data_IF_982122189634
#
_entry.id   IF_982122189634
#
_cell.length_a   1.000
_cell.length_b   1.000
_cell.length_c   1.000
_cell.angle_alpha   90.00
_cell.angle_beta   90.00
_cell.angle_gamma   90.00
#
_symmetry.space_group_name_H-M   'P 1'
#
loop_
_entity.id
_entity.type
_entity.pdbx_description
1 polymer ?
#
# COMPACT_ATOMS: atom_id res chain seq x y z
N UNK A 1 3.07 -17.55 -24.66
CA UNK A 1 3.39 -16.21 -25.55
C UNK A 1 4.45 -15.31 -24.80
N UNK A 2 5.51 -14.85 -25.09
CA UNK A 2 6.36 -14.47 -23.98
C UNK A 2 6.52 -13.16 -24.31
N UNK A 3 6.22 -12.13 -23.09
CA UNK A 3 6.91 -10.81 -22.95
C UNK A 3 7.75 -10.39 -23.13
N UNK A 4 8.16 -9.36 -23.29
CA UNK A 4 9.45 -9.13 -23.17
C UNK A 4 9.44 -7.65 -22.77
N UNK A 5 10.53 -6.73 -22.05
CA UNK A 5 10.98 -5.41 -21.86
C UNK A 5 12.07 -5.18 -22.83
N UNK A 6 11.89 -3.86 -23.49
CA UNK A 6 12.13 -3.13 -24.02
C UNK A 6 13.37 -2.48 -22.74
N UNK A 7 14.70 -1.92 -22.71
CA UNK A 7 15.17 -1.29 -22.00
C UNK A 7 15.81 0.02 -22.40
N UNK A 8 15.63 1.35 -21.77
CA UNK A 8 16.07 2.67 -22.18
C UNK A 8 16.85 2.94 -21.23
N UNK A 9 18.15 3.80 -21.89
CA UNK A 9 19.15 4.61 -20.85
C UNK A 9 19.25 5.64 -20.60
N UNK A 10 18.65 6.91 -19.60
CA UNK A 10 19.47 7.68 -19.77
C UNK A 10 17.90 8.72 -19.76
N UNK A 11 17.87 10.19 -19.43
CA UNK A 11 17.28 11.00 -19.96
C UNK A 11 17.10 11.24 -21.20
N UNK A 12 17.62 10.79 -22.46
CA UNK A 12 17.50 10.60 -23.77
C UNK A 12 16.53 9.61 -24.12
N UNK A 13 16.49 8.41 -23.41
CA UNK A 13 15.90 7.10 -23.46
C UNK A 13 16.70 6.20 -24.77
N UNK A 14 17.61 6.00 -24.70
CA UNK A 14 18.72 5.79 -25.59
C UNK A 14 18.03 3.83 -25.69
N UNK A 15 17.93 3.24 -26.79
CA UNK A 15 17.12 2.04 -26.36
C UNK A 15 18.83 0.73 -26.43
N UNK A 16 18.62 0.18 -25.39
CA UNK A 16 19.75 -1.07 -25.04
C UNK A 16 19.34 -2.33 -25.45
N UNK A 17 18.59 -3.02 -24.82
CA UNK A 17 18.39 -4.37 -25.12
C UNK A 17 16.67 -4.39 -24.34
N UNK A 18 16.22 -5.81 -25.49
CA UNK A 18 15.48 -6.56 -25.08
C UNK A 18 15.28 -7.29 -23.89
N UNK A 19 14.43 -7.69 -22.84
CA UNK A 19 15.11 -9.07 -21.76
C UNK A 19 13.26 -9.71 -21.58
N UNK A 20 13.66 -11.27 -21.58
CA UNK A 20 12.33 -11.69 -21.01
C UNK A 20 11.51 -11.22 -19.76
N UNK A 21 10.37 -10.95 -20.17
CA UNK A 21 9.70 -10.45 -19.07
C UNK A 21 9.46 -11.81 -17.39
N UNK A 22 9.86 -12.93 -18.34
CA UNK A 22 9.29 -14.07 -16.90
C UNK A 22 10.39 -14.30 -16.20
N UNK A 23 12.01 -13.87 -16.31
CA UNK A 23 13.04 -14.48 -15.62
C UNK A 23 12.94 -13.09 -14.80
N UNK A 24 12.93 -12.06 -15.19
CA UNK A 24 12.53 -11.07 -14.65
C UNK A 24 11.62 -10.98 -13.09
N UNK A 25 10.48 -11.16 -13.46
CA UNK A 25 9.32 -11.20 -12.46
C UNK A 25 9.61 -12.45 -11.58
N UNK A 26 10.44 -13.88 -11.87
CA UNK A 26 10.03 -15.02 -11.23
C UNK A 26 11.30 -14.85 -10.23
N UNK A 27 12.53 -13.89 -10.43
CA UNK A 27 13.36 -13.47 -9.62
C UNK A 27 12.73 -12.56 -8.38
N UNK A 28 12.33 -11.48 -8.68
CA UNK A 28 11.69 -10.57 -8.00
C UNK A 28 10.33 -11.51 -7.21
N UNK A 29 9.52 -12.32 -7.84
CA UNK A 29 8.75 -12.95 -6.57
C UNK A 29 9.09 -13.97 -5.96
N UNK A 30 10.35 -14.44 -6.19
CA UNK A 30 11.55 -15.80 -5.77
C UNK A 30 11.85 -14.62 -4.09
N UNK A 31 12.77 -13.47 -4.25
CA UNK A 31 13.07 -12.91 -3.77
C UNK A 31 11.46 -11.87 -2.40
N UNK A 32 10.35 -11.93 -2.91
CA UNK A 32 9.40 -11.08 -2.14
C UNK A 32 8.82 -12.42 -1.57
N UNK A 33 8.81 -13.60 -1.72
CA UNK A 33 7.93 -15.13 -1.29
C UNK A 33 8.17 -15.56 -0.49
N UNK A 34 10.10 -15.18 -0.26
CA UNK A 34 11.24 -15.96 0.38
C UNK A 34 10.99 -17.49 -0.20
N UNK A 35 10.57 -17.88 -1.24
CA UNK A 35 10.76 -19.30 -1.98
C UNK A 35 10.59 -19.28 -3.24
N UNK A 36 11.54 -20.66 -3.28
CA UNK A 36 11.93 -20.78 -5.05
C UNK A 36 10.59 -21.09 -5.97
N UNK A 37 10.74 -20.66 -7.08
CA UNK A 37 9.79 -20.98 -7.86
C UNK A 37 9.94 -21.51 -8.92
N UNK A 38 10.81 -22.51 -8.75
CA UNK A 38 11.09 -23.25 -10.09
C UNK A 38 9.54 -24.20 -10.51
N UNK A 39 9.20 -23.83 -11.32
CA UNK A 39 7.89 -24.92 -12.10
C UNK A 39 6.46 -24.18 -11.50
N UNK A 40 6.82 -22.78 -11.37
CA UNK A 40 5.58 -22.00 -11.23
C UNK A 40 5.15 -21.20 -12.11
N UNK A 41 4.14 -21.01 -12.11
CA UNK A 41 3.74 -20.19 -13.38
C UNK A 41 3.24 -18.93 -12.83
N UNK A 42 3.35 -17.91 -13.53
CA UNK A 42 2.98 -16.79 -13.36
C UNK A 42 2.45 -15.99 -14.42
N UNK A 43 1.01 -15.73 -14.04
CA UNK A 43 -0.11 -15.21 -14.86
C UNK A 43 -0.16 -13.59 -14.67
N UNK A 44 -0.14 -13.12 -16.12
CA UNK A 44 -0.71 -11.53 -16.09
C UNK A 44 -1.72 -11.30 -16.48
N UNK A 45 -2.49 -10.48 -16.06
CA UNK A 45 -3.85 -9.86 -16.55
C UNK A 45 -3.95 -8.70 -16.51
N UNK A 46 -3.41 -7.71 -18.15
CA UNK A 46 -2.77 -6.31 -18.01
C UNK A 46 -4.71 -5.47 -17.88
N UNK A 47 -4.64 -4.75 -17.02
CA UNK A 47 -5.96 -3.69 -16.56
C UNK A 47 -5.95 -2.23 -17.31
N UNK A 48 -6.51 -1.65 -18.61
CA UNK A 48 -6.43 -0.53 -19.21
C UNK A 48 -6.57 0.56 -18.11
N UNK A 49 -6.94 0.68 -16.88
CA UNK A 49 -7.01 1.44 -16.16
C UNK A 49 -6.07 2.64 -15.73
N UNK A 50 -6.01 3.69 -15.67
CA UNK A 50 -4.90 4.70 -15.80
C UNK A 50 -4.19 4.61 -14.42
N UNK A 51 -2.88 4.34 -13.91
CA UNK A 51 -2.32 4.71 -13.10
C UNK A 51 -2.77 5.69 -12.31
N UNK A 52 -2.93 5.60 -10.83
CA UNK A 52 -3.25 6.79 -10.41
C UNK A 52 -2.62 7.94 -9.88
N UNK A 53 -1.90 8.54 -10.08
CA UNK A 53 -1.04 10.10 -10.22
C UNK A 53 -0.12 10.06 -11.40
N UNK A 54 0.98 11.14 -11.45
CA UNK A 54 1.76 10.90 -11.90
C UNK A 54 2.63 9.66 -12.02
N UNK A 55 3.82 8.98 -13.09
CA UNK A 55 3.86 7.92 -13.59
C UNK A 55 4.87 7.82 -12.44
N UNK A 56 4.72 6.69 -11.39
CA UNK A 56 5.62 6.95 -10.47
C UNK A 56 7.14 6.47 -10.88
N UNK A 57 7.67 7.62 -10.82
CA UNK A 57 9.52 7.90 -10.69
C UNK A 57 9.51 6.92 -9.18
N UNK A 58 10.08 6.03 -9.29
CA UNK A 58 10.26 5.37 -7.69
C UNK A 58 11.25 6.14 -7.23
N UNK A 59 11.63 7.25 -7.21
CA UNK A 59 12.27 8.07 -6.55
C UNK A 59 12.57 7.94 -4.58
N UNK A 60 12.99 6.40 -4.60
CA UNK A 60 13.17 6.22 -3.06
C UNK A 60 14.53 5.68 -3.17
N UNK A 61 15.23 6.59 -2.67
CA UNK A 61 16.69 6.86 -2.06
C UNK A 61 17.70 6.68 -2.78
N UNK A 62 18.05 7.48 -3.37
CA UNK A 62 19.86 7.56 -4.19
C UNK A 62 19.69 8.06 -5.76
N UNK A 63 18.23 8.65 -6.16
CA UNK A 63 17.97 9.27 -7.62
C UNK A 63 17.91 8.41 -8.62
N UNK A 64 17.61 6.90 -8.52
CA UNK A 64 17.49 5.93 -9.05
C UNK A 64 15.94 5.37 -9.65
N UNK A 65 15.34 5.87 -10.73
CA UNK A 65 13.82 5.86 -11.58
C UNK A 65 13.93 5.09 -12.56
N UNK A 66 12.93 4.71 -12.89
CA UNK A 66 12.54 3.47 -13.87
C UNK A 66 11.44 4.41 -14.23
N UNK A 67 11.10 4.65 -15.52
CA UNK A 67 10.10 5.37 -16.36
C UNK A 67 9.17 4.13 -17.33
N UNK A 68 7.67 4.06 -17.06
CA UNK A 68 7.30 3.12 -18.18
C UNK A 68 6.54 4.33 -19.21
N UNK A 69 7.88 3.89 -20.44
CA UNK A 69 7.29 4.77 -21.40
C UNK A 69 6.53 4.01 -22.55
N UNK A 70 5.51 3.21 -22.35
CA UNK A 70 4.36 2.60 -23.19
C UNK A 70 3.27 2.42 -22.05
N UNK A 71 2.88 3.71 -21.40
CA UNK A 71 1.22 2.97 -20.66
C UNK A 71 0.10 3.35 -20.99
N UNK A 72 0.14 1.91 -21.76
CA UNK A 72 -1.04 1.57 -22.31
C UNK A 72 -2.20 0.63 -21.18
N UNK A 73 -1.61 0.14 -20.46
CA UNK A 73 -2.38 -0.45 -18.91
C UNK A 73 -1.28 0.33 -17.80
N UNK A 74 -2.40 0.51 -17.64
CA UNK A 74 -2.02 1.34 -15.76
C UNK A 74 -1.73 -0.24 -14.97
N UNK A 75 -2.36 -0.87 -14.90
CA UNK A 75 -2.67 -2.29 -13.78
C UNK A 75 -2.09 -3.50 -14.48
N UNK A 76 -1.32 -4.14 -13.44
CA UNK A 76 -1.43 -5.64 -14.00
C UNK A 76 -1.97 -6.54 -12.54
N UNK A 77 -3.19 -7.27 -12.94
CA UNK A 77 -3.34 -8.82 -11.77
C UNK A 77 -2.12 -9.37 -12.22
N UNK A 78 -1.66 -9.85 -11.13
CA UNK A 78 -0.24 -10.91 -10.73
C UNK A 78 -0.80 -12.19 -10.39
N UNK A 79 -1.25 -13.13 -10.70
CA UNK A 79 -0.91 -14.47 -10.43
C UNK A 79 -0.14 -15.49 -10.26
N UNK A 80 0.79 -16.07 -9.07
CA UNK A 80 1.92 -17.04 -8.96
C UNK A 80 0.81 -18.25 -8.60
N UNK A 81 0.79 -18.98 -9.45
CA UNK A 81 0.56 -21.01 -9.33
C UNK A 81 2.30 -21.58 -8.85
N UNK A 82 2.25 -22.63 -8.39
CA UNK A 82 3.16 -23.95 -8.40
C UNK A 82 2.12 -24.91 -7.79
N UNK A 83 2.49 -26.28 -8.75
CA UNK A 83 1.83 -27.07 -8.38
C UNK A 83 0.39 -26.78 -8.83
N UNK A 84 -0.36 -26.08 -8.68
CA UNK A 84 -1.99 -25.46 -9.21
C UNK A 84 -2.34 -24.96 -7.55
N UNK A 85 -1.61 -24.76 -6.95
CA UNK A 85 -1.85 -23.81 -5.73
C UNK A 85 -1.10 -22.08 -5.86
N UNK A 86 -2.36 -21.29 -5.59
CA UNK A 86 -2.44 -19.93 -5.68
C UNK A 86 -1.17 -19.89 -4.12
N UNK A 87 0.15 -19.23 -4.60
CA UNK A 87 0.79 -18.37 -4.08
C UNK A 87 0.65 -17.24 -3.91
N UNK A 88 0.56 -16.41 -4.57
CA UNK A 88 0.52 -15.00 -4.65
C UNK A 88 -0.66 -14.60 -5.82
N UNK A 89 -1.43 -13.52 -5.04
CA UNK A 89 -2.30 -12.81 -6.32
C UNK A 89 -2.76 -11.36 -5.53
N UNK A 90 -2.46 -10.16 -6.15
CA UNK A 90 -2.67 -9.04 -6.13
C UNK A 90 -2.68 -8.00 -7.44
N UNK A 91 -2.94 -6.90 -7.48
CA UNK A 91 -3.04 -6.41 -8.67
C UNK A 91 -2.22 -5.10 -8.42
N UNK A 92 -1.52 -4.59 -9.44
CA UNK A 92 -0.10 -3.51 -9.25
C UNK A 92 0.11 -2.36 -10.21
N UNK A 93 0.38 -1.37 -9.76
CA UNK A 93 0.64 -0.29 -11.40
C UNK A 93 1.69 -1.08 -11.77
N UNK A 94 1.81 -1.12 -13.28
CA UNK A 94 2.79 -1.67 -14.13
C UNK A 94 4.47 -1.09 -14.07
N UNK A 95 3.81 0.06 -13.52
CA UNK A 95 5.27 1.01 -13.39
C UNK A 95 5.99 0.89 -12.34
N UNK A 96 5.20 0.55 -11.15
CA UNK A 96 5.45 0.21 -9.79
C UNK A 96 6.18 -1.54 -9.92
N UNK A 97 5.30 -2.37 -10.34
CA UNK A 97 5.79 -3.87 -10.57
C UNK A 97 7.10 -4.16 -11.19
N UNK A 98 7.17 -3.59 -13.00
CA UNK A 98 8.42 -3.85 -13.00
C UNK A 98 9.77 -2.91 -12.75
N UNK A 99 9.39 -1.35 -12.25
CA UNK A 99 10.33 -0.57 -12.05
C UNK A 99 11.43 -1.39 -10.37
N UNK A 100 10.27 -1.87 -10.37
CA UNK A 100 11.01 -2.51 -8.47
C UNK A 100 11.53 -4.04 -9.38
N UNK A 101 11.09 -4.63 -10.20
CA UNK A 101 11.46 -5.85 -10.76
C UNK A 101 13.03 -5.82 -11.52
N UNK A 102 13.04 -5.06 -12.31
CA UNK A 102 14.21 -4.63 -13.12
C UNK A 102 15.13 -3.80 -12.32
N UNK A 103 14.86 -3.35 -11.15
CA UNK A 103 16.15 -2.67 -10.47
C UNK A 103 17.68 -3.46 -10.59
N UNK A 104 17.48 -4.50 -10.05
CA UNK A 104 19.11 -5.05 -9.74
C UNK A 104 19.27 -5.60 -11.59
N UNK A 105 18.48 -5.99 -12.31
CA UNK A 105 18.78 -5.80 -13.91
C UNK A 105 19.59 -4.73 -14.29
N UNK A 106 18.95 -3.50 -14.33
CA UNK A 106 19.36 -2.59 -14.71
C UNK A 106 20.54 -2.09 -13.85
N UNK A 107 20.85 -2.18 -12.31
CA UNK A 107 22.44 -2.50 -11.58
C UNK A 107 23.38 -2.41 -12.15
N UNK A 108 22.97 -3.94 -12.53
CA UNK A 108 24.25 -4.81 -13.12
C UNK A 108 24.52 -4.51 -14.28
N UNK A 109 23.27 -3.84 -14.93
CA UNK A 109 23.74 -3.65 -16.51
C UNK A 109 24.74 -2.01 -16.79
N UNK A 110 24.07 -0.98 -16.19
CA UNK A 110 25.23 0.03 -15.67
C UNK A 110 24.93 0.50 -14.58
N UNK A 111 25.99 0.26 -13.66
CA UNK A 111 25.96 0.67 -12.11
C UNK A 111 26.05 2.05 -11.98
N UNK A 112 26.61 2.68 -12.97
CA UNK A 112 26.35 4.50 -12.61
C UNK A 112 25.28 5.13 -13.43
N UNK A 113 24.42 4.02 -13.99
CA UNK A 113 23.20 4.92 -14.70
C UNK A 113 22.03 4.69 -13.35
N UNK A 114 21.07 6.15 -13.14
CA UNK A 114 20.17 6.68 -12.27
C UNK A 114 18.72 6.51 -12.91
N UNK A 115 18.79 6.95 -14.63
CA UNK A 115 18.04 7.08 -15.04
C UNK A 115 17.66 6.29 -16.05
N UNK A 116 16.50 5.87 -15.80
CA UNK A 116 15.83 4.44 -16.97
C UNK A 116 14.40 4.38 -17.41
N UNK A 117 14.11 4.03 -18.27
CA UNK A 117 13.12 3.68 -18.93
C UNK A 117 12.49 2.63 -19.27
N UNK A 118 11.68 1.93 -19.22
CA UNK A 118 11.51 0.81 -20.06
C UNK A 118 10.07 0.50 -20.92
N UNK A 119 9.70 -0.11 -22.18
CA UNK A 119 8.46 -0.59 -22.57
C UNK A 119 8.48 -1.75 -22.50
N UNK A 120 7.09 -2.06 -22.51
CA UNK A 120 6.68 -3.60 -22.59
C UNK A 120 6.08 -4.30 -24.19
N UNK A 121 6.58 -5.01 -24.28
CA UNK A 121 6.58 -5.68 -25.77
C UNK A 121 5.35 -7.06 -25.34
N UNK A 122 4.77 -7.25 -26.62
CA UNK A 122 4.24 -8.98 -26.90
C UNK A 122 2.58 -8.39 -27.14
N UNK A 123 1.87 -9.27 -27.28
CA UNK A 123 0.53 -9.26 -27.69
C UNK A 123 -0.10 -8.37 -27.30
N UNK A 124 -0.48 -7.49 -27.70
CA UNK A 124 -1.41 -6.11 -27.33
C UNK A 124 -0.24 -4.50 -26.70
N UNK A 125 1.01 -4.78 -27.07
CA UNK A 125 1.84 -3.78 -26.74
C UNK A 125 2.66 -3.28 -27.90
N UNK A 126 2.81 -3.88 -28.80
CA UNK A 126 3.62 -3.41 -29.79
C UNK A 126 3.33 -2.38 -30.97
N UNK A 127 1.87 -1.73 -29.92
CA UNK A 127 1.05 -1.06 -31.22
C UNK A 127 0.76 0.26 -30.21
N UNK A 128 1.46 1.60 -30.27
CA UNK A 128 2.02 2.47 -29.79
C UNK A 128 2.96 3.94 -29.66
N UNK A 129 2.86 5.36 -29.30
CA UNK A 129 4.45 5.58 -29.31
C UNK A 129 4.96 5.33 -28.09
N UNK A 130 6.03 6.00 -27.96
CA UNK A 130 6.61 6.05 -26.76
C UNK A 130 6.59 6.79 -25.96
N UNK A 131 5.91 7.24 -25.18
CA UNK A 131 5.71 8.54 -24.13
C UNK A 131 6.63 8.81 -23.64
N UNK A 132 7.44 10.15 -23.62
CA UNK A 132 8.34 10.34 -22.11
C UNK A 132 7.46 11.25 -20.97
N UNK A 133 8.12 10.69 -19.98
CA UNK A 133 7.72 11.35 -19.00
C UNK A 133 8.07 13.43 -18.83
N UNK A 134 6.89 14.23 -18.41
CA UNK A 134 7.51 15.20 -17.97
C UNK A 134 8.64 15.39 -17.26
N UNK A 135 9.77 15.87 -17.60
CA UNK A 135 10.43 15.60 -16.53
C UNK A 135 10.33 16.20 -14.86
N UNK A 136 10.32 16.23 -13.62
CA UNK A 136 9.94 17.16 -12.87
C UNK A 136 11.50 18.25 -12.57
N UNK A 137 10.68 19.42 -12.69
CA UNK A 137 11.31 20.49 -12.75
C UNK A 137 10.81 21.13 -11.43
N UNK A 138 12.10 21.72 -10.63
CA UNK A 138 11.83 22.89 -9.29
C UNK A 138 11.73 23.30 -9.56
N UNK A 139 11.43 24.42 -11.04
CA UNK A 139 10.86 25.40 -11.20
C UNK A 139 9.62 25.31 -12.46
N UNK A 140 9.13 24.24 -12.39
CA UNK A 140 8.36 23.74 -13.68
C UNK A 140 6.76 24.82 -13.37
N UNK A 141 6.57 25.95 -14.32
CA UNK A 141 4.68 25.95 -14.30
C UNK A 141 3.97 25.26 -15.03
N UNK A 142 3.46 24.03 -14.56
CA UNK A 142 2.23 23.43 -14.95
C UNK A 142 0.91 24.12 -14.79
N UNK A 143 1.03 24.46 -16.40
CA UNK A 143 -0.44 25.16 -16.96
C UNK A 143 -1.44 23.72 -17.09
N UNK A 144 -2.46 23.57 -16.14
CA UNK A 144 -3.41 23.22 -15.81
C UNK A 144 -4.73 23.63 -16.80
N UNK A 145 -5.00 24.12 -18.18
CA UNK A 145 -6.42 23.95 -18.62
C UNK A 145 -7.60 23.25 -18.43
N UNK A 146 -8.39 23.64 -17.09
CA UNK A 146 -9.45 22.99 -16.90
C UNK A 146 -9.89 23.25 -15.21
N UNK A 147 -10.75 24.08 -15.69
CA UNK A 147 -11.43 24.69 -14.38
C UNK A 147 -11.64 24.95 -12.79
N UNK A 148 -10.50 25.63 -12.03
CA UNK A 148 -10.58 26.05 -11.00
C UNK A 148 -12.18 26.37 -10.83
N UNK A 149 -13.06 25.79 -10.43
CA UNK A 149 -14.14 26.08 -9.35
C UNK A 149 -13.33 26.39 -7.85
N UNK A 150 -13.27 27.95 -7.86
CA UNK A 150 -12.80 28.64 -6.46
C UNK A 150 -13.80 28.13 -5.34
N UNK A 151 -13.61 27.23 -4.44
CA UNK A 151 -14.23 26.98 -3.05
C UNK A 151 -14.57 28.84 -2.63
N UNK A 152 -15.88 28.74 -2.38
CA UNK A 152 -16.58 30.13 -1.58
C UNK A 152 -15.77 29.99 -0.26
N UNK A 153 -15.50 28.36 0.11
CA UNK A 153 -15.30 29.15 1.74
C UNK A 153 -14.30 28.13 2.54
N UNK A 154 -13.32 28.73 3.20
CA UNK A 154 -12.55 28.53 3.86
C UNK A 154 -13.45 28.02 5.11
N UNK A 155 -13.31 26.63 5.16
CA UNK A 155 -13.71 25.66 6.61
C UNK A 155 -12.73 25.61 7.35
N UNK A 156 -12.06 25.99 8.12
CA UNK A 156 -11.29 26.42 9.53
C UNK A 156 -11.51 25.26 10.27
N UNK A 157 -11.34 23.66 9.76
CA UNK A 157 -10.58 22.53 10.92
C UNK A 157 -10.26 23.21 11.92
N UNK A 158 -11.12 23.43 13.31
CA UNK A 158 -10.25 23.31 14.75
C UNK A 158 -9.46 22.14 14.71
N UNK A 159 -8.32 21.99 15.01
CA UNK A 159 -7.53 21.00 15.53
C UNK A 159 -8.25 20.29 16.87
N UNK A 160 -8.56 18.91 16.77
CA UNK A 160 -9.32 18.02 17.60
C UNK A 160 -8.39 18.52 18.88
N UNK A 161 -8.93 18.30 19.73
CA UNK A 161 -8.66 18.59 21.30
C UNK A 161 -6.95 17.34 21.57
N UNK A 162 -6.35 17.71 22.32
CA UNK A 162 -5.22 17.19 22.46
C UNK A 162 -5.36 15.66 23.24
N UNK A 163 -5.11 14.43 22.68
CA UNK A 163 -5.56 12.89 22.83
C UNK A 163 -4.79 13.11 24.76
N UNK A 164 -5.66 12.51 25.36
CA UNK A 164 -5.49 12.70 27.12
C UNK A 164 -4.13 11.46 27.19
N UNK A 165 -3.43 11.85 28.34
CA UNK A 165 -2.60 11.27 28.72
C UNK A 165 -2.85 9.26 29.05
N UNK A 166 -1.86 8.73 28.71
CA UNK A 166 -1.40 7.31 28.86
C UNK A 166 -0.21 6.80 29.13
N UNK A 167 -0.61 5.17 29.36
CA UNK A 167 0.78 5.05 29.50
C UNK A 167 0.11 2.92 28.95
N UNK A 168 1.13 2.57 28.10
CA UNK A 168 1.11 0.95 27.67
C UNK A 168 0.71 0.44 29.11
N UNK A 169 1.14 0.25 30.15
CA UNK A 169 0.85 -0.39 31.59
C UNK A 169 -0.81 -0.13 32.02
N UNK A 170 -0.66 1.29 32.09
CA UNK A 170 -2.29 1.34 32.10
C UNK A 170 -3.41 1.11 31.18
N UNK A 171 -3.02 0.64 30.18
CA UNK A 171 -3.60 0.37 28.71
C UNK A 171 -3.80 -1.20 28.91
N UNK A 172 -2.83 -1.64 29.74
CA UNK A 172 -2.32 -3.65 30.26
C UNK A 172 -1.80 -4.21 29.58
N UNK A 173 -0.69 -3.21 28.57
CA UNK A 173 0.16 -3.89 28.05
C UNK A 173 1.87 -4.01 28.90
N UNK A 174 2.09 -4.78 29.24
CA UNK A 174 3.23 -5.20 29.95
C UNK A 174 4.11 -5.24 28.97
N UNK A 175 5.25 -4.04 28.90
CA UNK A 175 6.05 -3.75 27.76
C UNK A 175 6.92 -1.97 27.69
N UNK A 176 8.28 -2.72 27.88
CA UNK A 176 9.20 -1.36 27.32
C UNK A 176 8.40 -0.89 26.02
N UNK A 177 8.41 0.54 26.04
CA UNK A 177 8.16 1.10 24.88
C UNK A 177 9.25 0.99 23.82
N UNK A 178 8.77 0.57 22.62
CA UNK A 178 10.30 0.87 21.63
C UNK A 178 10.28 1.99 21.11
N UNK A 179 11.44 2.22 21.16
CA UNK A 179 12.12 3.90 20.90
C UNK A 179 11.71 4.07 19.28
N UNK A 180 11.49 5.11 19.09
CA UNK A 180 11.42 6.05 18.09
C UNK A 180 10.13 5.33 16.98
N UNK A 181 8.95 4.65 17.94
CA UNK A 181 7.79 3.92 17.20
C UNK A 181 7.23 5.27 17.26
N UNK A 182 6.74 6.14 16.40
CA UNK A 182 5.43 7.40 16.47
C UNK A 182 3.98 6.85 17.17
N UNK A 183 3.87 5.84 17.02
CA UNK A 183 2.36 5.21 17.69
C UNK A 183 2.73 3.32 17.70
N UNK A 184 1.77 2.72 18.93
CA UNK A 184 1.54 1.82 19.34
C UNK A 184 -0.13 1.48 19.83
N UNK A 185 -0.34 -0.01 19.16
CA UNK A 185 -1.64 -0.28 19.13
C UNK A 185 -1.22 -0.97 20.58
N UNK A 186 -2.82 -1.45 21.31
CA UNK A 186 -3.26 -2.06 22.09
C UNK A 186 -4.35 -2.44 21.70
N UNK A 187 -4.65 -4.12 21.89
CA UNK A 187 -6.02 -4.86 21.29
C UNK A 187 -6.61 -6.02 22.12
N UNK A 188 -7.42 -6.11 22.26
CA UNK A 188 -7.77 -7.13 23.51
C UNK A 188 -7.70 -8.64 22.66
N UNK A 189 -7.62 -9.57 23.50
CA UNK A 189 -7.25 -10.94 22.93
C UNK A 189 -8.61 -11.29 22.01
N UNK A 190 -9.71 -10.70 22.22
CA UNK A 190 -11.32 -11.23 21.36
C UNK A 190 -11.15 -10.29 19.82
N UNK A 191 -10.34 -8.66 20.36
CA UNK A 191 -10.39 -7.97 19.37
C UNK A 191 -9.10 -8.52 17.99
N UNK A 192 -7.88 -9.08 18.83
CA UNK A 192 -6.93 -10.30 17.93
C UNK A 192 -7.65 -11.29 17.63
N UNK A 193 -8.38 -11.84 18.12
CA UNK A 193 -8.76 -13.39 17.40
C UNK A 193 -9.89 -13.25 17.04
N UNK A 194 -10.43 -12.24 16.24
CA UNK A 194 -11.43 -11.30 15.29
C UNK A 194 -10.23 -11.34 14.42
N UNK A 195 -9.37 -10.36 13.77
CA UNK A 195 -8.33 -10.36 12.90
C UNK A 195 -7.95 -11.51 12.41
N UNK A 196 -7.36 -12.29 13.24
CA UNK A 196 -6.66 -13.78 12.97
C UNK A 196 -7.47 -15.46 13.02
N UNK A 197 -8.52 -15.29 13.40
CA UNK A 197 -9.36 -16.38 13.91
C UNK A 197 -10.67 -16.63 13.51
N UNK A 198 -11.93 -15.70 13.82
CA UNK A 198 -12.55 -15.67 14.23
C UNK A 198 -13.94 -15.04 13.57
N UNK A 199 -13.23 -14.24 12.89
CA UNK A 199 -13.96 -13.30 11.86
C UNK A 199 -14.00 -14.14 10.95
N UNK A 200 -15.09 -13.86 9.85
CA UNK A 200 -15.15 -15.17 8.64
C UNK A 200 -14.60 -14.21 7.55
N UNK A 201 -13.36 -13.36 7.10
CA UNK A 201 -12.72 -13.05 6.13
C UNK A 201 -13.07 -13.73 5.00
N UNK A 202 -13.72 -13.18 3.67
CA UNK A 202 -13.43 -13.57 2.19
C UNK A 202 -11.93 -14.07 2.36
N UNK A 203 -12.19 -15.64 1.66
CA UNK A 203 -10.92 -16.06 0.55
C UNK A 203 -10.82 -15.47 -0.86
N UNK A 204 -12.05 -14.97 -1.15
CA UNK A 204 -11.75 -15.13 -2.36
C UNK A 204 -11.70 -13.69 -3.24
N UNK A 205 -12.04 -12.94 -2.14
CA UNK A 205 -11.81 -11.31 -2.23
C UNK A 205 -11.32 -10.35 -1.48
N UNK A 206 -10.39 -9.61 -1.67
CA UNK A 206 -9.89 -8.44 -1.07
C UNK A 206 -11.24 -7.91 0.24
N UNK A 207 -11.01 -7.66 1.52
CA UNK A 207 -12.60 -7.17 2.23
C UNK A 207 -11.68 -5.97 2.85
N UNK A 208 -12.39 -4.55 3.33
CA UNK A 208 -11.74 -3.95 4.14
C UNK A 208 -12.67 -3.46 4.95
N UNK A 209 -12.57 -2.44 5.91
CA UNK A 209 -13.12 -1.73 6.80
C UNK A 209 -12.36 -0.79 7.40
N UNK A 210 -13.10 -0.12 8.80
CA UNK A 210 -12.77 1.02 9.66
C UNK A 210 -12.39 0.27 11.24
N UNK A 211 -11.57 1.27 11.74
CA UNK A 211 -11.27 0.88 12.99
C UNK A 211 -11.47 1.84 14.11
N UNK A 212 -11.95 1.30 14.84
CA UNK A 212 -12.58 2.56 16.20
C UNK A 212 -11.84 2.46 17.45
N UNK A 213 -11.74 3.35 17.71
CA UNK A 213 -10.41 3.49 19.27
C UNK A 213 -10.45 4.44 19.87
N UNK A 214 -9.83 4.25 20.98
CA UNK A 214 -9.47 5.35 21.77
C UNK A 214 -7.80 5.90 21.99
N UNK A 215 -8.13 7.26 21.47
CA UNK A 215 -6.28 7.85 21.26
C UNK A 215 -5.91 8.28 22.61
N UNK A 216 -4.92 8.15 22.54
CA UNK A 216 -3.91 9.08 23.59
C UNK A 216 -2.67 9.44 23.69
N UNK A 217 -2.00 10.77 24.39
CA UNK A 217 -0.71 10.91 24.03
C UNK A 217 0.39 9.98 25.35
N UNK A 218 1.21 9.25 25.05
CA UNK A 218 2.04 8.15 25.92
C UNK A 218 3.03 9.17 26.78
N UNK A 219 2.56 8.62 27.95
CA UNK A 219 2.89 9.82 29.52
C UNK A 219 4.42 9.46 29.36
N UNK A 220 5.09 8.18 28.79
CA UNK A 220 6.23 7.88 28.85
C UNK A 220 7.04 8.26 27.77
N UNK A 221 6.37 8.78 26.33
CA UNK A 221 7.60 9.08 25.67
C UNK A 221 6.03 10.31 24.74
N UNK A 222 6.83 11.48 24.96
CA UNK A 222 5.65 12.82 23.98
C UNK A 222 5.60 13.12 23.02
N UNK A 223 6.55 12.09 22.36
CA UNK A 223 5.92 12.40 20.78
C UNK A 223 5.61 10.60 20.20
N UNK A 224 5.08 10.21 21.12
CA UNK A 224 4.42 9.11 21.03
C UNK A 224 2.90 8.75 21.06
N UNK A 225 1.69 8.43 20.24
CA UNK A 225 0.60 8.05 20.28
C UNK A 225 -0.03 6.58 20.89
N UNK A 226 -0.66 6.42 21.88
CA UNK A 226 -0.89 5.21 22.22
C UNK A 226 -2.26 5.23 21.03
N UNK A 227 -2.84 3.84 20.72
CA UNK A 227 -4.20 3.67 20.41
C UNK A 227 -4.79 2.12 20.84
N UNK A 228 -6.09 2.58 21.63
CA UNK A 228 -6.41 1.27 22.50
C UNK A 228 -7.57 1.10 20.95
N UNK A 229 -7.51 -0.40 20.84
CA UNK A 229 -8.76 -0.68 19.47
C UNK A 229 -9.63 -1.43 19.91
N UNK A 230 -10.79 -0.70 19.76
CA UNK A 230 -11.76 -1.14 20.86
C UNK A 230 -13.28 -2.24 19.35
N UNK A 231 -13.35 -1.44 18.02
CA UNK A 231 -13.54 -2.26 17.25
C UNK A 231 -13.22 -2.22 16.15
N UNK A 232 -13.58 -3.02 14.89
CA UNK A 232 -13.77 -3.71 13.72
C UNK A 232 -14.67 -3.11 13.25
N UNK A 233 -14.56 -2.45 11.89
CA UNK A 233 -15.90 -2.34 11.82
C UNK A 233 -15.94 -2.59 10.05
N UNK A 234 -16.88 -3.38 9.51
CA UNK A 234 -16.82 -3.51 8.13
C UNK A 234 -17.34 -2.61 6.90
N UNK A 235 -16.49 -2.44 6.22
CA UNK A 235 -17.37 -1.38 5.27
C UNK A 235 -18.29 -1.87 4.41
N UNK A 236 -19.50 -1.52 4.83
CA UNK A 236 -20.91 -1.98 3.91
C UNK A 236 -20.48 -1.52 2.93
N UNK A 237 -21.03 -2.64 1.54
CA UNK A 237 -21.08 -1.79 0.24
C UNK A 237 -20.01 -1.20 -0.44
N UNK A 238 -18.63 -1.47 0.04
CA UNK A 238 -17.46 -0.73 -0.75
C UNK A 238 -17.54 -1.75 -2.54
N UNK A 239 -17.25 -0.78 -3.38
CA UNK A 239 -17.32 -1.34 -4.49
C UNK A 239 -15.84 -1.85 -4.86
N UNK A 240 -15.68 -3.03 -4.32
CA UNK A 240 -14.69 -3.45 -4.24
C UNK A 240 -14.00 -3.78 -5.89
N UNK A 241 -13.92 -2.83 -6.52
CA UNK A 241 -12.96 -3.34 -7.84
C UNK A 241 -12.14 -3.75 -7.57
N UNK A 242 -11.33 -5.17 -8.56
CA UNK A 242 -10.02 -5.68 -8.52
C UNK A 242 -8.67 -4.85 -8.58
N UNK A 243 -8.79 -3.59 -8.09
CA UNK A 243 -7.72 -2.55 -8.50
C UNK A 243 -8.15 -1.73 -7.23
N UNK A 244 -8.91 -0.92 -6.18
CA UNK A 244 -9.32 -0.33 -5.44
C UNK A 244 -9.89 -0.56 -4.47
N UNK A 245 -9.85 -0.39 -3.05
CA UNK A 245 -10.60 0.03 -2.00
C UNK A 245 -10.85 1.30 -1.96
N UNK A 246 -12.25 2.13 -2.53
CA UNK A 246 -12.89 3.32 -2.58
C UNK A 246 -13.51 3.38 -1.03
N UNK A 247 -12.98 4.41 -0.19
CA UNK A 247 -13.24 4.73 1.12
C UNK A 247 -14.46 5.53 0.51
N UNK A 248 -15.83 5.57 0.46
CA UNK A 248 -16.66 6.83 0.09
C UNK A 248 -17.21 7.37 1.24
N UNK A 249 -17.60 8.95 0.60
CA UNK A 249 -18.05 9.82 1.77
C UNK A 249 -19.46 9.30 2.40
N UNK A 250 -20.19 8.20 1.93
CA UNK A 250 -21.32 7.63 2.61
C UNK A 250 -20.71 6.52 3.64
N UNK A 251 -19.39 5.71 3.15
CA UNK A 251 -18.81 5.12 4.28
C UNK A 251 -18.10 5.58 5.55
N UNK A 252 -17.49 6.62 5.61
CA UNK A 252 -17.51 7.95 7.01
C UNK A 252 -18.32 8.29 7.22
N UNK A 253 -19.58 8.65 6.75
CA UNK A 253 -20.69 8.96 7.31
C UNK A 253 -21.17 7.80 8.25
N UNK A 254 -21.67 6.63 8.12
CA UNK A 254 -22.08 5.86 8.10
C UNK A 254 -21.19 4.87 9.98
N UNK A 255 -19.55 5.29 9.64
CA UNK A 255 -19.09 5.16 10.76
C UNK A 255 -19.17 5.68 11.48
N UNK A 256 -19.25 7.23 11.48
CA UNK A 256 -19.63 8.25 12.61
C UNK A 256 -20.60 7.92 13.47
N UNK A 257 -21.99 7.75 12.67
CA UNK A 257 -23.30 7.33 12.82
C UNK A 257 -23.33 6.47 14.33
N UNK A 258 -22.30 5.12 13.26
CA UNK A 258 -22.14 4.01 14.51
C UNK A 258 -21.58 4.42 15.54
N UNK A 259 -20.43 4.94 15.47
CA UNK A 259 -19.74 5.61 16.85
C UNK A 259 -20.42 6.48 17.60
N UNK A 260 -21.31 7.70 17.08
CA UNK A 260 -22.10 8.00 17.64
C UNK A 260 -23.28 7.59 18.73
N UNK A 261 -23.58 6.33 17.98
CA UNK A 261 -24.62 5.31 18.52
C UNK A 261 -23.73 4.34 19.51
N UNK A 262 -22.72 3.86 19.95
CA UNK A 262 -21.98 3.54 20.61
C UNK A 262 -21.63 4.20 21.99
N UNK A 263 -21.29 5.47 21.76
CA UNK A 263 -21.20 6.36 22.54
C UNK A 263 -20.42 6.12 23.91
N UNK A 264 -19.11 5.50 22.99
CA UNK A 264 -17.91 4.79 24.00
C UNK A 264 -16.46 5.80 24.48
N UNK A 265 -17.39 7.06 23.39
CA UNK A 265 -15.64 7.92 23.32
C UNK A 265 -14.89 7.77 22.70
N UNK A 266 -15.28 6.86 21.60
CA UNK A 266 -14.33 5.99 20.77
C UNK A 266 -13.83 7.41 19.47
N UNK A 267 -13.30 6.97 18.55
CA UNK A 267 -13.10 7.90 17.20
C UNK A 267 -12.33 6.90 16.52
N UNK A 268 -12.54 7.19 15.00
CA UNK A 268 -11.79 6.63 14.19
C UNK A 268 -10.29 6.34 13.91
N UNK A 269 -9.80 5.50 14.43
CA UNK A 269 -8.30 5.33 14.33
C UNK A 269 -7.77 4.79 13.19
N UNK A 270 -8.38 4.71 12.43
CA UNK A 270 -7.36 3.50 11.17
C UNK A 270 -8.44 3.31 10.35
N UNK A 271 -8.06 2.09 9.48
CA UNK A 271 -8.55 1.12 8.24
C UNK A 271 -8.16 -0.06 8.68
N UNK A 272 -8.68 -1.21 8.48
CA UNK A 272 -7.71 -2.22 7.91
C UNK A 272 -8.30 -3.23 6.60
N UNK A 273 -7.47 -3.92 6.14
CA UNK A 273 -7.82 -4.66 4.40
C UNK A 273 -6.90 -6.13 4.81
N UNK A 274 -7.64 -6.57 4.14
CA UNK A 274 -6.85 -8.30 3.52
C UNK A 274 -6.17 -8.56 2.75
N UNK A 275 -5.06 -9.32 2.32
CA UNK A 275 -4.16 -9.62 1.31
C UNK A 275 -4.52 -11.27 1.50
N UNK A 276 -4.94 -11.85 0.29
CA UNK A 276 -5.11 -12.92 0.24
C UNK A 276 -4.25 -14.16 -0.22
N UNK A 277 -2.35 -13.79 0.40
CA UNK A 277 -1.73 -14.72 0.02
C UNK A 277 -0.83 -14.44 1.84
N UNK A 278 -0.08 -15.33 1.35
CA UNK A 278 0.94 -15.17 2.82
C UNK A 278 2.06 -13.82 3.16
N UNK A 279 2.03 -14.28 4.22
CA UNK A 279 2.91 -13.03 4.88
C UNK A 279 4.40 -13.14 4.18
N UNK A 280 4.69 -12.43 3.54
CA UNK A 280 6.34 -12.19 3.11
C UNK A 280 6.89 -11.51 3.88
N UNK A 281 8.45 -11.39 3.95
CA UNK A 281 9.34 -10.30 4.18
C UNK A 281 9.21 -9.20 3.74
N UNK A 282 8.82 -9.38 2.22
CA UNK A 282 8.98 -8.55 1.94
C UNK A 282 7.56 -7.82 0.94
N UNK A 283 6.47 -8.26 2.00
CA UNK A 283 5.00 -8.46 1.15
C UNK A 283 4.10 -7.93 2.28
N UNK A 284 4.03 -6.15 2.26
CA UNK A 284 3.68 -5.27 3.36
C UNK A 284 2.17 -4.35 2.50
N UNK A 285 1.75 -3.59 3.04
CA UNK A 285 1.53 -2.21 2.01
C UNK A 285 1.89 -2.16 0.99
N UNK A 286 0.19 -2.28 -0.06
CA UNK A 286 1.12 -1.59 -1.52
C UNK A 286 1.22 -0.19 -1.86
N UNK A 287 1.60 0.10 -2.85
CA UNK A 287 1.70 1.72 -3.19
C UNK A 287 0.30 2.27 -2.97
N UNK A 288 -0.76 1.41 -3.55
CA UNK A 288 -2.56 2.04 -3.34
C UNK A 288 -2.86 2.06 -2.17
N UNK A 289 -2.18 0.99 -1.40
CA UNK A 289 -2.63 0.97 0.21
C UNK A 289 -1.93 2.11 0.96
N UNK A 290 -0.78 2.23 0.49
CA UNK A 290 -0.19 3.61 1.29
C UNK A 290 -0.84 5.10 0.63
N UNK A 291 -0.81 5.09 -0.81
CA UNK A 291 -1.71 6.39 -1.21
C UNK A 291 -3.09 6.93 -0.59
N UNK A 292 -4.05 5.61 -0.64
CA UNK A 292 -5.13 5.31 0.19
C UNK A 292 -4.97 6.11 1.87
N UNK A 293 -3.93 5.16 2.68
CA UNK A 293 -3.70 5.44 3.98
C UNK A 293 -3.57 7.64 3.46
N UNK A 294 -2.42 7.85 2.86
CA UNK A 294 -2.35 9.09 3.14
C UNK A 294 -3.17 10.30 2.24
N UNK A 295 -3.99 9.85 1.83
CA UNK A 295 -4.69 10.88 1.24
C UNK A 295 -6.19 11.25 1.75
N UNK A 296 -6.37 9.58 2.79
CA UNK A 296 -7.97 9.96 3.40
C UNK A 296 -7.32 9.83 5.06
N UNK A 297 -6.50 9.45 5.57
CA UNK A 297 -6.41 9.10 7.12
C UNK A 297 -5.32 9.98 7.80
N UNK A 298 -6.03 11.36 7.45
CA UNK A 298 -4.71 12.25 7.61
C UNK A 298 -4.17 12.70 9.17
N UNK A 299 -5.05 12.17 10.06
CA UNK A 299 -4.97 12.44 12.03
C UNK A 299 -2.95 11.54 12.18
N UNK A 300 -2.29 12.33 12.35
CA UNK A 300 -1.29 11.77 13.35
C UNK A 300 -0.95 10.29 13.73
N UNK A 301 -2.46 9.85 14.41
CA UNK A 301 -2.35 8.65 15.21
C UNK A 301 -2.90 7.46 14.69
N UNK A 302 -3.69 7.59 12.92
CA UNK A 302 -4.27 6.83 12.41
C UNK A 302 -3.45 5.68 11.95
N UNK A 303 -3.78 4.21 11.63
CA UNK A 303 -2.79 3.04 11.30
C UNK A 303 -3.87 2.81 9.93
N UNK A 304 -3.12 1.71 9.52
CA UNK A 304 -3.44 1.14 8.65
C UNK A 304 -3.50 -0.41 9.25
N UNK A 305 -4.38 -1.81 9.07
CA UNK A 305 -4.23 -2.53 9.78
C UNK A 305 -4.27 -3.98 8.67
N UNK A 306 -3.41 -4.76 7.98
CA UNK A 306 -3.30 -5.55 7.27
C UNK A 306 -3.80 -6.94 7.32
N UNK A 307 -4.50 -7.64 7.17
CA UNK A 307 -4.36 -9.09 7.79
C UNK A 307 -3.95 -9.68 6.25
N UNK A 308 -2.64 -11.12 6.35
CA UNK A 308 -2.46 -11.67 5.23
C UNK A 308 -3.37 -12.81 5.65
N UNK A 309 -4.19 -13.51 4.69
CA UNK A 309 -4.93 -14.77 4.91
C UNK A 309 -4.53 -15.49 3.75
N UNK A 310 -3.65 -16.60 4.61
CA UNK A 310 -3.40 -18.03 3.75
C UNK A 310 -4.04 -19.08 4.26
N UNK A 311 -3.24 -20.33 3.54
CA UNK A 311 -4.53 -21.96 3.99
C UNK A 311 -3.45 -21.81 5.37
N UNK A 312 -4.83 -21.92 6.04
CA UNK A 312 -4.60 -22.14 8.12
C UNK A 312 -3.92 -21.07 8.41
N UNK A 313 -3.68 -19.78 8.46
CA UNK A 313 -3.05 -19.09 9.23
C UNK A 313 -3.16 -17.76 8.69
N UNK A 314 -3.53 -16.75 9.39
CA UNK A 314 -4.13 -15.06 9.21
C UNK A 314 -2.87 -14.57 10.30
N UNK A 315 -1.96 -13.23 9.46
CA UNK A 315 -0.89 -12.80 10.00
C UNK A 315 -1.34 -11.17 9.99
N UNK A 316 -1.81 -10.45 11.38
CA UNK A 316 -2.19 -8.99 11.39
C UNK A 316 -0.47 -8.25 11.62
N UNK A 317 -0.62 -7.37 10.99
CA UNK A 317 0.63 -6.48 11.10
C UNK A 317 0.01 -4.65 11.33
N UNK A 318 0.17 -3.75 12.12
CA UNK A 318 -0.12 -2.75 11.61
C UNK A 318 0.95 -1.76 11.44
N UNK A 319 0.40 -0.59 10.19
CA UNK A 319 1.36 0.25 9.47
C UNK A 319 0.84 1.63 10.37
N UNK A 320 2.26 2.46 10.29
CA UNK A 320 1.65 4.24 10.46
C UNK A 320 2.60 4.79 9.49
N UNK A 321 2.30 6.16 9.48
CA UNK A 321 3.01 7.18 8.91
C UNK A 321 4.15 7.23 9.07
N UNK A 322 5.30 7.18 8.14
CA UNK A 322 6.82 7.67 8.30
C UNK A 322 7.26 9.01 7.99
N UNK A 323 8.20 9.04 8.42
CA UNK A 323 8.21 11.29 7.64
C UNK A 323 8.91 11.27 6.42
N UNK A 324 9.59 10.19 5.87
CA UNK A 324 10.03 9.96 4.88
C UNK A 324 9.28 9.88 3.58
N UNK A 325 7.80 10.31 3.99
CA UNK A 325 6.76 9.92 3.13
C UNK A 325 6.03 8.69 2.43
N UNK A 326 7.23 7.25 3.63
CA UNK A 326 6.53 5.92 3.73
C UNK A 326 5.53 5.44 4.86
N UNK A 327 5.24 4.20 4.84
CA UNK A 327 4.59 3.68 5.92
C UNK A 327 5.70 2.78 6.91
N UNK A 328 5.84 2.83 7.83
CA UNK A 328 6.44 2.19 9.12
C UNK A 328 6.02 0.83 9.87
N UNK A 329 5.88 -0.40 10.04
CA UNK A 329 5.31 -1.06 11.00
C UNK A 329 5.30 -0.41 12.13
N UNK A 330 4.08 0.01 12.71
CA UNK A 330 3.62 0.15 14.19
C UNK A 330 3.76 -1.13 15.45
N UNK A 331 4.36 -1.23 16.43
CA UNK A 331 4.26 -2.47 17.36
C UNK A 331 2.99 -2.29 17.71
N UNK A 332 2.07 -3.45 18.12
CA UNK A 332 1.25 -3.82 18.73
C UNK A 332 1.32 -5.04 20.44
N UNK A 333 0.32 -4.84 21.17
CA UNK A 333 0.14 -5.74 22.24
C UNK A 333 -1.28 -6.11 22.34
N UNK A 334 -1.27 -7.04 22.70
CA UNK A 334 -2.98 -8.01 23.32
C UNK A 334 -2.97 -8.08 24.68
N UNK A 335 -3.65 -7.53 25.07
CA UNK A 335 -4.60 -7.40 26.91
C UNK A 335 -5.65 -8.40 27.15
N UNK A 336 -5.51 -9.36 28.60
CA UNK A 336 -6.66 -9.93 28.41
C UNK A 336 -7.61 -9.41 28.02
#
# INVERSE_FOLDING_TARGET
>A
MSYEVELFRGGDQTPVRRVPLEPVLRRFFESQLDQALSGAVIQLLFLPEPEPGPAVSLENTGGFSVANLRPRYGHVQVRVLLNDELLYQHPHPVSELLGRALRDTLRELAPDERHWGFGLHGPNFDHGPLVRPVPEMEHGVHIEVGAHRGRIFDLEELPPPDPPLSTLAALGADATPSPGKPIAVVLGKSMYASFTETHPFSTEVEEGGFLAGRVYRDAAAPDRHLIELTAMIPAQRTGASMLSFTFTGESFLSVGELLAVRRQGEELVGWYHTHLFAAGRGLGLSSVDVRLHRSTFQRPWQVAALVNISRGARVLRFYCRDDARGMMLAPYWTVP
#
